data_IF_303780824437
#
_entry.id   IF_303780824437
#
_cell.length_a   1.000
_cell.length_b   1.000
_cell.length_c   1.000
_cell.angle_alpha   90.00
_cell.angle_beta   90.00
_cell.angle_gamma   90.00
#
_symmetry.space_group_name_H-M   'P 1'
#
loop_
_entity.id
_entity.type
_entity.pdbx_description
1 polymer ?
#
# COMPACT_ATOMS: atom_id res chain seq x y z
N UNK A 1 -11.75 9.97 -7.04
CA UNK A 1 -10.57 11.62 -7.55
C UNK A 1 -10.41 12.01 -6.54
N UNK A 2 -11.75 12.46 -6.46
CA UNK A 2 -11.80 14.21 -5.40
C UNK A 2 -11.31 13.74 -3.76
N UNK A 3 -11.88 12.47 -3.52
CA UNK A 3 -12.00 12.31 -2.46
C UNK A 3 -10.69 11.93 -1.73
N UNK A 4 -9.71 10.93 -3.00
CA UNK A 4 -8.66 10.72 -2.53
C UNK A 4 -7.45 12.29 -2.51
N UNK A 5 -7.80 13.24 -3.63
CA UNK A 5 -6.97 14.16 -3.52
C UNK A 5 -7.66 14.46 -2.11
N UNK A 6 -8.89 15.02 -1.51
CA UNK A 6 -8.88 15.45 -0.22
C UNK A 6 -8.54 14.47 0.89
N UNK A 7 -8.36 13.66 0.72
CA UNK A 7 -7.51 12.80 1.91
C UNK A 7 -5.83 13.38 1.82
N UNK A 8 -5.17 13.14 0.92
CA UNK A 8 -4.08 13.46 1.19
C UNK A 8 -3.68 14.99 1.09
N UNK A 9 -4.41 15.68 0.35
CA UNK A 9 -4.45 17.20 0.89
C UNK A 9 -4.58 17.72 2.19
N UNK A 10 -5.73 17.11 2.81
CA UNK A 10 -5.70 17.17 4.27
C UNK A 10 -4.60 16.81 5.20
N UNK A 11 -3.56 15.89 4.83
CA UNK A 11 -2.76 15.60 5.68
C UNK A 11 -1.65 16.66 5.26
N UNK A 12 -1.50 17.46 4.60
CA UNK A 12 -0.52 18.96 4.36
C UNK A 12 -0.48 20.01 5.20
N UNK A 13 -2.42 19.97 5.25
CA UNK A 13 -2.65 20.88 5.70
C UNK A 13 -3.16 21.05 7.33
N UNK A 14 -2.78 19.74 7.96
CA UNK A 14 -2.32 19.28 9.35
C UNK A 14 -1.45 19.58 9.69
N UNK A 15 -0.29 19.34 8.92
CA UNK A 15 1.00 19.70 9.18
C UNK A 15 1.40 21.51 9.59
N UNK A 16 0.80 22.05 8.64
CA UNK A 16 0.73 23.95 8.36
C UNK A 16 0.17 24.37 9.91
N UNK A 17 -1.27 23.30 10.34
CA UNK A 17 -1.81 23.93 11.48
C UNK A 17 -1.70 23.54 12.37
N UNK A 18 -0.76 22.37 13.11
CA UNK A 18 -0.37 21.19 13.60
C UNK A 18 0.87 21.56 14.53
N UNK A 19 0.73 22.98 14.89
CA UNK A 19 2.07 23.33 15.85
C UNK A 19 1.59 22.89 17.80
N UNK A 20 0.60 22.03 17.78
CA UNK A 20 -0.30 21.44 18.84
C UNK A 20 -0.72 20.55 18.95
N UNK A 21 -0.27 18.93 17.90
CA UNK A 21 -0.78 17.66 18.03
C UNK A 21 0.19 16.86 18.00
N UNK A 22 0.88 16.72 19.39
CA UNK A 22 1.99 15.43 19.70
C UNK A 22 1.29 14.09 19.02
N UNK A 23 1.33 13.13 18.17
CA UNK A 23 1.66 12.13 17.87
C UNK A 23 -0.16 11.36 18.05
N UNK A 24 -0.71 10.85 17.04
CA UNK A 24 -1.48 9.62 17.04
C UNK A 24 -1.47 8.33 15.75
N UNK A 25 -1.12 7.39 16.24
CA UNK A 25 -0.36 6.56 15.13
C UNK A 25 -2.27 5.36 14.41
N UNK A 26 -3.15 6.85 14.49
CA UNK A 26 -4.53 6.03 13.90
C UNK A 26 -3.95 6.88 12.19
N UNK A 27 -3.56 8.23 12.30
CA UNK A 27 -3.39 9.12 11.59
C UNK A 27 -3.03 8.76 9.96
N UNK A 28 -1.76 7.72 10.20
CA UNK A 28 -0.97 6.97 9.11
C UNK A 28 -1.75 6.22 8.48
N UNK A 29 -2.67 5.75 9.14
CA UNK A 29 -3.65 4.00 7.85
C UNK A 29 -5.13 5.25 7.93
N UNK A 30 -5.55 6.07 8.58
CA UNK A 30 -6.67 6.55 7.95
C UNK A 30 -7.03 6.58 6.72
N UNK A 31 -6.18 7.30 5.91
CA UNK A 31 -6.27 7.31 4.66
C UNK A 31 -6.39 5.72 3.39
N UNK A 32 -5.66 4.59 3.96
CA UNK A 32 -6.57 3.49 3.81
C UNK A 32 -7.70 2.66 4.19
N UNK A 33 -7.65 2.91 5.41
CA UNK A 33 -9.49 2.68 5.76
C UNK A 33 -10.21 3.89 5.01
N UNK A 34 -10.41 4.96 5.16
CA UNK A 34 -10.92 5.56 3.99
C UNK A 34 -11.40 5.20 2.65
N UNK A 35 -10.12 5.25 2.12
CA UNK A 35 -10.24 4.62 0.95
C UNK A 35 -10.93 3.26 0.43
N UNK A 36 -11.06 2.28 1.63
CA UNK A 36 -11.34 1.04 1.73
C UNK A 36 -12.74 1.11 1.92
N UNK A 37 -13.24 2.02 2.88
CA UNK A 37 -15.13 2.08 3.53
C UNK A 37 -15.22 2.73 2.19
N UNK A 38 -14.70 3.90 1.18
CA UNK A 38 -15.29 4.31 0.13
C UNK A 38 -15.35 3.48 -1.05
N UNK A 39 -14.52 2.21 -1.17
CA UNK A 39 -14.68 1.34 -2.16
C UNK A 39 -16.20 0.25 -1.59
N UNK A 40 -16.07 0.34 -0.59
CA UNK A 40 -17.45 -0.56 0.13
C UNK A 40 -18.83 0.25 -0.34
N UNK A 41 -18.77 1.82 0.48
CA UNK A 41 -19.73 2.44 -0.13
C UNK A 41 -20.13 2.36 -1.73
N UNK A 42 -18.95 2.73 -2.46
CA UNK A 42 -19.90 3.09 -3.63
C UNK A 42 -19.34 1.76 -4.42
N UNK A 43 -19.33 0.69 -3.74
CA UNK A 43 -19.50 -0.69 -4.98
C UNK A 43 -20.97 -0.91 -5.27
N UNK A 44 -22.30 -0.58 -5.08
CA UNK A 44 -23.49 -1.15 -5.19
C UNK A 44 -23.73 0.05 -6.01
N UNK A 45 -23.45 1.05 -6.02
CA UNK A 45 -23.84 2.34 -6.96
C UNK A 45 -22.70 2.44 -7.32
N UNK A 46 -21.71 1.95 -7.96
CA UNK A 46 -20.45 2.12 -9.00
C UNK A 46 -20.80 1.49 -10.33
N UNK A 47 -21.87 0.78 -11.13
CA UNK A 47 -22.94 0.24 -12.03
C UNK A 47 -23.52 2.09 -12.25
N UNK A 48 -24.20 2.09 -11.51
CA UNK A 48 -25.23 3.48 -11.61
C UNK A 48 -24.29 4.37 -11.60
N UNK A 49 -23.47 4.60 -11.27
CA UNK A 49 -22.58 6.26 -11.71
C UNK A 49 -21.55 6.02 -13.14
N UNK A 50 -21.69 4.40 -13.40
CA UNK A 50 -20.45 4.40 -14.67
C UNK A 50 -21.55 4.27 -15.80
N UNK A 51 -23.12 4.57 -15.54
CA UNK A 51 -24.22 4.21 -16.36
C UNK A 51 -24.76 5.73 -16.40
N UNK A 52 -24.24 6.50 -15.69
CA UNK A 52 -24.88 7.82 -14.85
C UNK A 52 -24.35 9.37 -16.02
N UNK A 53 -24.19 10.28 -15.64
CA UNK A 53 -23.71 11.39 -16.72
C UNK A 53 -22.03 11.67 -15.47
N UNK A 54 -22.10 10.97 -14.89
CA UNK A 54 -20.48 10.98 -14.12
C UNK A 54 -19.90 10.01 -14.88
N UNK A 55 -20.37 9.46 -15.95
CA UNK A 55 -19.48 8.00 -16.58
C UNK A 55 -18.10 8.16 -17.07
N UNK A 56 -18.00 9.30 -18.06
CA UNK A 56 -16.56 9.82 -18.89
C UNK A 56 -15.84 10.23 -17.58
N UNK A 57 -15.98 10.75 -16.40
CA UNK A 57 -14.65 11.48 -15.24
C UNK A 57 -14.42 10.07 -14.92
N UNK A 58 -15.22 8.72 -14.69
CA UNK A 58 -15.20 7.56 -14.07
C UNK A 58 -14.13 6.54 -14.80
N UNK A 59 -14.46 6.48 -16.40
CA UNK A 59 -13.90 5.60 -17.15
C UNK A 59 -12.48 6.25 -17.16
N UNK A 60 -11.85 7.01 -16.68
CA UNK A 60 -10.38 7.39 -16.66
C UNK A 60 -9.95 6.50 -15.49
N UNK A 61 -11.03 6.52 -14.41
CA UNK A 61 -10.38 5.39 -13.60
C UNK A 61 -10.33 3.90 -13.60
N UNK A 62 -10.91 3.17 -14.80
CA UNK A 62 -10.75 2.14 -15.09
C UNK A 62 -9.51 1.75 -15.54
N UNK A 63 -8.79 0.65 -14.67
CA UNK A 63 -7.40 0.24 -15.16
C UNK A 63 -7.93 -0.98 -15.99
N UNK A 64 -7.35 -0.69 -17.34
CA UNK A 64 -7.78 -1.23 -18.53
C UNK A 64 -7.26 -3.07 -18.28
N UNK A 65 -7.99 -3.80 -17.25
CA UNK A 65 -7.38 -5.23 -17.35
C UNK A 65 -6.71 -5.90 -18.30
N UNK A 66 -6.74 -5.21 -19.89
CA UNK A 66 -6.17 -6.02 -20.65
C UNK A 66 -5.41 -5.25 -21.54
N UNK A 67 -4.52 -4.25 -20.83
CA UNK A 67 -3.24 -3.51 -20.97
C UNK A 67 -1.72 -4.98 -21.55
N UNK A 68 -1.72 -5.03 -22.82
CA UNK A 68 0.13 -5.50 -22.74
C UNK A 68 0.85 -5.55 -21.57
N UNK A 69 1.05 -6.65 -20.77
CA UNK A 69 2.21 -6.13 -20.06
C UNK A 69 3.68 -5.67 -20.38
N UNK A 70 4.04 -5.05 -19.66
CA UNK A 70 5.13 -3.99 -19.72
C UNK A 70 6.30 -4.95 -19.93
N UNK A 71 7.64 -4.56 -20.66
CA UNK A 71 8.83 -5.60 -20.68
C UNK A 71 9.39 -5.52 -18.79
N UNK A 72 9.63 -6.67 -18.34
CA UNK A 72 10.01 -6.79 -17.11
C UNK A 72 11.02 -6.22 -16.53
N UNK A 73 10.91 -5.31 -15.28
CA UNK A 73 11.53 -4.29 -14.99
C UNK A 73 12.95 -5.01 -13.95
N UNK A 74 14.02 -5.15 -14.37
CA UNK A 74 14.77 -5.77 -13.62
C UNK A 74 14.86 -5.28 -12.07
N UNK A 75 14.59 -4.23 -11.85
CA UNK A 75 14.86 -2.81 -10.86
C UNK A 75 13.58 -3.64 -10.07
N UNK A 76 12.75 -3.79 -10.21
CA UNK A 76 11.27 -4.55 -9.47
C UNK A 76 11.06 -6.16 -8.98
N UNK A 77 11.76 -7.00 -10.26
CA UNK A 77 11.87 -8.39 -9.57
C UNK A 77 13.20 -8.47 -8.83
N UNK A 78 14.21 -7.51 -8.79
CA UNK A 78 14.97 -7.45 -7.68
C UNK A 78 14.49 -7.37 -6.20
N UNK A 79 13.88 -6.37 -6.51
CA UNK A 79 13.36 -5.82 -5.30
C UNK A 79 12.03 -6.85 -4.71
N UNK A 80 11.78 -7.86 -5.40
CA UNK A 80 10.52 -8.78 -5.08
C UNK A 80 11.11 -9.90 -4.44
N UNK A 81 12.43 -9.90 -5.22
CA UNK A 81 13.62 -11.13 -4.56
C UNK A 81 14.04 -10.74 -3.08
N UNK A 82 14.13 -9.05 -2.69
CA UNK A 82 14.45 -9.06 -1.23
C UNK A 82 13.90 -9.37 -0.41
N UNK A 83 12.29 -9.31 -0.78
CA UNK A 83 11.29 -9.06 0.12
C UNK A 83 10.87 -10.58 0.32
N UNK A 84 10.97 -11.30 -0.53
CA UNK A 84 10.61 -13.24 -0.43
C UNK A 84 11.51 -13.50 0.46
N UNK A 85 13.00 -13.30 0.55
CA UNK A 85 13.81 -13.56 1.41
C UNK A 85 13.69 -12.95 3.16
N UNK A 86 13.11 -11.89 3.05
CA UNK A 86 12.40 -11.82 4.78
C UNK A 86 12.01 -12.86 5.53
N UNK A 87 12.72 -12.72 6.71
CA UNK A 87 12.50 -13.78 7.51
C UNK A 87 11.27 -14.03 7.91
N UNK A 88 9.92 -14.04 7.33
CA UNK A 88 8.63 -14.03 8.14
C UNK A 88 8.54 -15.19 9.11
N UNK A 89 9.36 -16.12 9.58
CA UNK A 89 8.96 -17.42 10.25
C UNK A 89 9.91 -16.56 11.60
N UNK A 90 10.62 -15.55 12.00
CA UNK A 90 10.85 -15.60 12.84
C UNK A 90 9.99 -14.63 14.05
N UNK A 91 8.94 -14.06 14.13
CA UNK A 91 7.85 -13.12 14.66
C UNK A 91 6.85 -14.10 15.29
N UNK A 92 7.01 -15.17 15.37
CA UNK A 92 6.13 -16.24 16.31
C UNK A 92 6.82 -16.83 17.55
N UNK A 93 6.68 -16.26 18.49
CA UNK A 93 6.59 -16.97 20.28
C UNK A 93 8.10 -17.53 20.76
N UNK A 94 8.83 -16.94 21.31
CA UNK A 94 9.35 -17.52 22.34
C UNK A 94 8.28 -18.31 23.47
N UNK A 95 7.83 -19.66 23.14
CA UNK A 95 7.72 -20.76 24.28
C UNK A 95 8.15 -21.96 23.36
N UNK A 96 9.20 -22.56 24.47
CA UNK A 96 9.03 -23.57 24.33
C UNK A 96 8.78 -24.39 24.27
N UNK A 97 9.46 -25.31 23.35
CA UNK A 97 9.17 -27.31 23.29
C UNK A 97 8.07 -28.01 23.28
N UNK A 98 7.79 -28.49 21.59
CA UNK A 98 7.38 -30.20 21.58
C UNK A 98 5.96 -30.53 21.73
N UNK A 99 5.30 -31.36 20.89
CA UNK A 99 5.56 -32.41 20.12
C UNK A 99 4.47 -32.81 19.11
N UNK A 100 4.45 -33.19 18.28
CA UNK A 100 3.85 -34.32 17.23
C UNK A 100 2.84 -33.73 16.68
N UNK A 101 2.60 -33.95 15.30
CA UNK A 101 2.23 -34.16 13.74
C UNK A 101 0.71 -34.96 14.00
N UNK A 102 -0.10 -35.16 13.09
CA UNK A 102 -0.77 -34.27 11.91
C UNK A 102 -2.06 -33.62 11.13
N UNK A 103 -1.83 -32.80 10.30
CA UNK A 103 -2.96 -32.47 9.30
C UNK A 103 -4.66 -32.44 9.45
N UNK A 104 -5.29 -31.15 9.29
CA UNK A 104 -5.84 -30.93 9.07
C UNK A 104 -6.65 -29.66 8.99
N UNK A 105 -7.50 -28.79 8.04
CA UNK A 105 -8.59 -28.01 7.98
C UNK A 105 -8.31 -26.19 7.79
N UNK A 106 -8.96 -25.82 6.74
CA UNK A 106 -8.81 -24.44 6.68
C UNK A 106 -7.67 -23.29 6.68
N UNK A 107 -7.03 -23.33 6.09
CA UNK A 107 -5.87 -22.10 5.09
C UNK A 107 -6.59 -20.53 5.70
N UNK A 108 -5.90 -20.56 7.38
CA UNK A 108 -5.88 -19.36 7.74
C UNK A 108 -4.08 -18.85 6.82
N UNK A 109 -4.64 -18.64 5.87
CA UNK A 109 -3.49 -17.75 5.25
C UNK A 109 -2.76 -16.64 6.12
N UNK A 110 -1.77 -16.82 6.63
CA UNK A 110 -1.26 -15.72 7.22
C UNK A 110 -1.08 -14.17 6.14
N UNK A 111 -1.30 -13.21 7.08
CA UNK A 111 -1.60 -11.71 6.40
C UNK A 111 -0.55 -11.28 5.50
N UNK A 112 0.48 -11.65 5.93
CA UNK A 112 2.03 -10.80 5.37
C UNK A 112 1.99 -11.47 3.93
N UNK A 113 2.36 -13.03 3.66
CA UNK A 113 2.63 -13.69 2.44
C UNK A 113 1.12 -13.78 1.60
N UNK A 114 0.31 -12.98 1.68
CA UNK A 114 -0.83 -12.59 1.20
C UNK A 114 -0.53 -11.14 0.36
N UNK A 115 -0.23 -10.17 1.43
CA UNK A 115 -0.13 -8.81 0.95
C UNK A 115 1.37 -8.51 0.08
N UNK A 116 2.15 -9.46 0.42
CA UNK A 116 3.73 -9.32 -0.36
C UNK A 116 2.51 -9.80 -2.37
N UNK A 117 2.47 -11.01 -1.91
CA UNK A 117 1.88 -11.81 -3.34
C UNK A 117 0.98 -10.51 -3.81
N UNK A 118 0.10 -9.82 -3.30
CA UNK A 118 -0.17 -8.63 -3.84
C UNK A 118 0.35 -7.57 -4.07
N UNK A 119 1.27 -7.38 -3.36
CA UNK A 119 2.79 -6.36 -3.73
C UNK A 119 3.13 -6.55 -5.05
N UNK A 120 4.05 -7.71 -5.13
CA UNK A 120 3.96 -8.50 -6.25
C UNK A 120 3.39 -8.43 -7.34
N UNK A 121 2.20 -8.62 -7.38
CA UNK A 121 1.05 -8.53 -8.57
C UNK A 121 0.84 -7.15 -8.59
N UNK A 122 1.15 -5.69 -7.87
CA UNK A 122 0.96 -4.80 -8.39
C UNK A 122 2.02 -3.76 -9.02
N UNK A 123 3.38 -4.44 -8.87
CA UNK A 123 4.61 -3.71 -9.66
C UNK A 123 4.15 -3.60 -11.29
N UNK A 124 3.98 -5.28 -11.77
CA UNK A 124 3.70 -5.16 -13.34
C UNK A 124 2.89 -4.59 -13.96
N UNK A 125 1.46 -4.25 -12.94
CA UNK A 125 0.23 -3.64 -13.40
C UNK A 125 0.65 -2.41 -13.31
N UNK A 126 1.50 -1.94 -12.00
CA UNK A 126 1.75 -0.49 -11.81
C UNK A 126 2.41 0.14 -13.43
N UNK A 127 3.46 -0.65 -13.37
CA UNK A 127 4.69 -0.57 -14.95
C UNK A 127 3.45 -0.50 -16.40
N UNK A 128 2.66 -0.92 -16.40
CA UNK A 128 2.04 -1.26 -17.42
C UNK A 128 1.34 -0.41 -17.60
N UNK A 129 0.41 0.85 -16.68
CA UNK A 129 -0.09 1.11 -16.59
C UNK A 129 0.75 2.52 -16.93
N UNK A 130 1.93 3.14 -16.30
CA UNK A 130 3.06 4.04 -16.81
C UNK A 130 3.25 3.81 -18.10
N UNK A 131 3.55 3.22 -18.60
CA UNK A 131 4.05 2.72 -19.75
C UNK A 131 3.08 3.20 -21.11
N UNK A 132 1.66 2.89 -20.88
CA UNK A 132 0.30 3.06 -21.54
C UNK A 132 -0.12 5.29 -21.18
N UNK A 133 0.58 5.72 -20.08
CA UNK A 133 0.55 7.30 -19.96
C UNK A 133 -1.14 6.92 -19.03
N UNK A 134 -1.29 6.29 -18.59
CA UNK A 134 -2.68 6.13 -18.12
C UNK A 134 -2.75 5.73 -16.27
N UNK A 135 -1.11 5.80 -15.77
CA UNK A 135 -0.98 6.02 -14.32
C UNK A 135 -1.83 6.83 -13.55
N UNK A 136 -2.63 6.30 -12.77
CA UNK A 136 -3.53 7.70 -11.82
C UNK A 136 -3.32 7.12 -10.35
N UNK A 137 -3.63 8.14 -9.15
CA UNK A 137 -3.66 7.43 -7.91
C UNK A 137 -4.94 6.62 -8.22
N UNK A 138 -5.76 6.94 -8.40
CA UNK A 138 -6.82 5.72 -8.01
C UNK A 138 -6.11 4.06 -9.11
N UNK A 139 -5.51 4.11 -9.77
CA UNK A 139 -4.87 2.74 -9.81
C UNK A 139 -3.89 2.48 -9.05
N UNK A 140 -2.84 3.37 -8.94
CA UNK A 140 -2.09 3.06 -7.46
C UNK A 140 -2.64 2.92 -6.26
N UNK A 141 -3.97 3.01 -5.93
CA UNK A 141 -4.63 2.19 -4.83
C UNK A 141 -5.45 1.38 -4.92
N UNK A 142 -6.05 1.27 -6.31
CA UNK A 142 -6.71 0.08 -6.28
C UNK A 142 -5.99 -1.36 -6.63
N UNK A 143 -4.51 -0.88 -7.05
CA UNK A 143 -3.51 -2.32 -7.73
C UNK A 143 -3.35 -2.88 -6.10
N UNK A 144 -2.91 -2.31 -4.75
CA UNK A 144 -2.66 -2.72 -3.51
C UNK A 144 -3.11 -2.55 -2.74
N UNK A 145 -3.27 -1.41 -2.43
CA UNK A 145 -4.39 -0.73 -0.99
C UNK A 145 -5.60 -1.07 -1.06
N UNK A 146 -6.40 -1.53 -1.67
CA UNK A 146 -7.49 -2.06 -1.95
C UNK A 146 -7.27 -3.52 -2.03
N UNK A 147 -6.39 -4.09 -1.81
CA UNK A 147 -6.41 -5.88 -2.36
C UNK A 147 -5.70 -6.65 -1.16
N UNK A 148 -4.97 -5.73 0.13
CA UNK A 148 -4.83 -6.10 0.99
C UNK A 148 -6.21 -6.77 2.21
N UNK A 149 -5.73 -7.34 3.15
CA UNK A 149 -6.93 -8.00 3.94
C UNK A 149 -7.02 -6.44 5.19
N UNK A 150 -8.25 -7.12 5.83
CA UNK A 150 -9.02 -6.51 6.90
C UNK A 150 -7.06 -6.98 7.88
N UNK A 151 -6.99 -7.73 7.93
CA UNK A 151 -5.75 -8.57 9.01
C UNK A 151 -4.42 -7.97 8.99
N UNK A 152 -4.43 -8.16 7.72
CA UNK A 152 -3.12 -7.41 7.36
C UNK A 152 -2.94 -5.82 8.05
N UNK A 153 -4.56 -4.89 7.55
CA UNK A 153 -4.57 -3.64 8.12
C UNK A 153 -4.74 -3.55 9.97
N UNK A 154 -5.02 -4.86 10.37
CA UNK A 154 -4.56 -4.84 11.81
C UNK A 154 -3.40 -5.19 12.15
N UNK A 155 -2.38 -5.85 11.32
CA UNK A 155 -0.92 -5.78 11.85
C UNK A 155 -0.43 -3.91 11.31
N UNK A 156 -0.91 -3.28 10.24
CA UNK A 156 0.02 -2.45 10.51
C UNK A 156 -0.68 -1.45 11.62
N UNK A 157 -1.55 -1.50 11.86
CA UNK A 157 -1.85 -0.92 13.74
C UNK A 157 -1.21 -1.11 14.17
N UNK A 158 -0.68 -2.77 14.66
CA UNK A 158 0.07 -2.99 15.32
C UNK A 158 1.39 -2.52 15.63
N UNK A 159 2.06 -2.11 14.61
CA UNK A 159 3.09 -1.31 14.03
C UNK A 159 4.27 -2.90 13.85
N UNK A 160 3.27 -3.75 13.30
CA UNK A 160 4.17 -4.59 12.77
C UNK A 160 4.57 -4.60 11.71
N UNK A 161 6.58 -4.98 11.75
CA UNK A 161 7.67 -4.62 11.47
C UNK A 161 7.39 -4.96 9.49
N UNK A 162 6.87 -6.37 9.39
CA UNK A 162 6.94 -6.62 7.88
C UNK A 162 5.85 -5.95 7.39
N UNK A 163 4.83 -6.22 7.74
CA UNK A 163 3.12 -5.14 7.30
C UNK A 163 3.87 -3.85 6.93
N UNK A 164 4.85 -3.37 8.22
CA UNK A 164 5.74 -1.47 7.92
C UNK A 164 6.26 -1.48 6.51
N UNK A 165 7.48 -2.74 6.36
CA UNK A 165 8.08 -2.75 5.29
C UNK A 165 7.51 -2.78 4.57
N UNK A 166 6.11 -3.58 4.22
CA UNK A 166 5.62 -4.07 3.10
C UNK A 166 4.77 -2.40 2.25
N UNK A 167 4.09 -1.89 3.12
CA UNK A 167 3.82 -0.28 3.24
C UNK A 167 4.71 0.52 2.88
N UNK A 168 6.11 0.72 2.93
CA UNK A 168 6.99 1.41 2.60
C UNK A 168 7.73 0.53 0.79
N UNK A 169 7.13 -0.29 0.60
CA UNK A 169 7.26 -0.31 -0.78
C UNK A 169 6.75 -0.09 -1.54
N UNK A 170 5.15 -0.09 -1.08
CA UNK A 170 4.47 0.49 -1.82
C UNK A 170 4.44 1.89 -2.33
N UNK A 171 5.25 2.72 -1.43
CA UNK A 171 5.89 4.01 -1.41
C UNK A 171 6.58 3.79 -2.57
N UNK A 172 7.34 3.41 -3.60
CA UNK A 172 7.53 3.25 -4.77
C UNK A 172 6.88 3.69 -5.87
N UNK A 173 5.45 3.05 -5.52
CA UNK A 173 4.35 3.13 -6.28
C UNK A 173 4.14 4.49 -6.50
N UNK A 174 3.79 5.13 -5.09
CA UNK A 174 3.59 6.50 -5.29
C UNK A 174 4.58 8.11 -5.95
N UNK A 175 5.97 7.49 -6.25
CA UNK A 175 6.84 8.49 -6.58
C UNK A 175 6.45 9.40 -8.15
N UNK A 176 5.41 8.65 -9.00
CA UNK A 176 5.31 9.29 -10.11
C UNK A 176 4.23 10.42 -9.55
N UNK A 177 3.45 10.06 -8.37
CA UNK A 177 2.56 11.28 -8.58
C UNK A 177 3.12 12.48 -7.42
N UNK A 178 4.27 12.34 -6.99
CA UNK A 178 4.97 13.60 -6.45
C UNK A 178 4.79 14.81 -7.18
N UNK A 179 4.74 14.40 -8.30
CA UNK A 179 4.71 16.25 -9.06
C UNK A 179 3.07 16.36 -8.84
N UNK A 180 2.04 15.88 -8.82
CA UNK A 180 1.09 16.41 -8.22
C UNK A 180 0.75 16.96 -6.72
N UNK A 181 0.45 18.61 -7.25
CA UNK A 181 0.62 19.41 -6.13
C UNK A 181 -0.01 18.49 -4.30
N UNK A 182 -1.11 18.04 -4.57
CA UNK A 182 -1.66 17.51 -3.50
C UNK A 182 -0.96 15.98 -3.19
N UNK A 183 -0.13 15.56 -3.55
CA UNK A 183 0.93 14.59 -3.40
C UNK A 183 2.42 14.98 -2.92
N UNK A 184 2.62 16.04 -3.41
CA UNK A 184 4.23 17.01 -2.90
C UNK A 184 4.45 16.66 -1.56
N UNK A 185 5.17 15.48 -1.59
CA UNK A 185 5.87 15.15 -0.29
C UNK A 185 5.49 14.05 0.56
N UNK A 186 4.27 13.68 0.41
CA UNK A 186 3.31 12.16 0.81
C UNK A 186 4.14 11.36 1.01
N UNK A 187 4.81 11.07 0.15
CA UNK A 187 5.43 9.82 -0.08
C UNK A 187 7.08 9.94 0.55
N UNK A 188 7.59 10.73 1.03
CA UNK A 188 8.58 11.11 1.72
C UNK A 188 8.30 11.57 3.40
N UNK A 189 7.39 11.98 3.63
CA UNK A 189 6.35 11.88 5.05
C UNK A 189 6.08 10.44 5.07
N UNK A 190 5.44 9.76 4.16
CA UNK A 190 5.05 7.88 4.60
C UNK A 190 6.19 7.32 5.16
N UNK A 191 7.24 7.71 4.40
CA UNK A 191 8.70 6.47 4.72
C UNK A 191 9.23 7.25 5.80
N UNK A 192 9.59 8.49 6.09
CA UNK A 192 9.97 9.08 7.49
C UNK A 192 9.10 8.10 8.20
N UNK A 193 7.84 8.64 8.25
CA UNK A 193 7.22 8.07 9.82
C UNK A 193 7.28 6.49 10.03
N UNK A 194 7.00 5.67 8.59
CA UNK A 194 7.56 4.38 9.14
C UNK A 194 8.95 4.02 9.28
N UNK A 195 9.41 4.60 9.16
CA UNK A 195 11.07 4.66 9.47
C UNK A 195 11.69 4.88 10.89
N UNK A 196 10.89 5.73 11.21
CA UNK A 196 10.87 6.25 12.62
C UNK A 196 9.86 5.41 13.60
N UNK A 197 8.75 4.20 13.06
CA UNK A 197 7.94 2.94 13.57
C UNK A 197 9.05 2.32 13.63
N UNK A 198 10.09 1.77 13.01
CA UNK A 198 11.03 0.72 13.04
C UNK A 198 11.65 0.17 13.75
N UNK A 199 12.00 -0.88 14.43
CA UNK A 199 12.73 -1.01 15.43
C UNK A 199 14.14 -0.61 14.54
N UNK A 200 15.62 -0.57 15.06
CA UNK A 200 16.80 -0.67 14.44
C UNK A 200 17.11 -1.74 13.82
N UNK A 201 16.77 -3.06 14.03
CA UNK A 201 16.73 -4.18 13.03
C UNK A 201 16.52 -4.54 12.53
N UNK A 202 15.57 -3.64 11.79
CA UNK A 202 14.57 -3.62 10.23
C UNK A 202 14.97 -1.98 9.43
N UNK A 203 15.55 -1.42 9.84
CA UNK A 203 15.96 -0.35 9.34
C UNK A 203 16.80 -0.46 7.79
N UNK A 204 16.79 -1.45 8.12
CA UNK A 204 18.05 -2.12 6.50
C UNK A 204 17.18 -2.09 5.71
N UNK A 205 15.88 -2.51 5.75
CA UNK A 205 15.31 -3.06 4.35
C UNK A 205 14.56 -2.09 3.87
N UNK A 206 14.34 -0.54 4.86
CA UNK A 206 14.02 0.22 4.60
C UNK A 206 15.20 1.61 4.30
N UNK A 207 15.98 1.43 4.33
CA UNK A 207 16.86 2.27 4.16
C UNK A 207 17.26 2.82 2.68
N UNK A 208 17.21 2.20 1.42
CA UNK A 208 17.08 2.14 0.39
C UNK A 208 16.05 2.60 -0.18
N UNK A 209 15.34 2.36 0.56
CA UNK A 209 13.80 3.75 -0.13
C UNK A 209 14.15 4.86 0.35
N UNK A 210 14.35 5.02 1.55
CA UNK A 210 15.37 6.31 1.96
C UNK A 210 16.25 7.11 1.87
N UNK A 211 17.21 6.29 0.83
CA UNK A 211 17.94 7.35 -0.18
C UNK A 211 17.16 7.21 -1.65
N UNK A 212 16.25 7.11 -1.71
CA UNK A 212 15.19 7.61 -3.20
C UNK A 212 14.67 8.68 -2.94
N UNK A 213 14.00 9.28 -1.96
CA UNK A 213 13.27 10.85 -1.14
C UNK A 213 14.44 12.06 -1.69
#
# INVERSE_FOLDING_TARGET
>A
MLLLIHCYASEEQDEKLVLARRGNRSELLDWLYIIRGSRSIFRDTWQYMLNGPLSPILQETIFPEHLAPAPENIEHSRRLNLLSAMPFAGMGNKSVSQTHTPKSTKSSQSPIPAALEALSNAFPKAQTAQSHSVYTVCIAVRIWPAQVSSDYLALLKKNDPAALILLAHYCILLEPFESSWYMHGFRRRLLLRIYNQLDPEWRHWVQWLMESI
#
